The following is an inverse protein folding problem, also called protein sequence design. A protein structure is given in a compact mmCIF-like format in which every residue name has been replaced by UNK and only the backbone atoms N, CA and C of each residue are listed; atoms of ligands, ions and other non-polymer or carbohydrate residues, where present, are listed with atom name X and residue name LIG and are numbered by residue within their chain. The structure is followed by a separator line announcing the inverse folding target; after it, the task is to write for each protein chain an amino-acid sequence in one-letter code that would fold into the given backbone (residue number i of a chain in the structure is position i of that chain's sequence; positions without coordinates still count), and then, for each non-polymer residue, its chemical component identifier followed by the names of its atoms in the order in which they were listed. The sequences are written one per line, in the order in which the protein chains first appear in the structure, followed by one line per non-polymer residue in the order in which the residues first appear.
data_IF_367364170091
#
_entry.id   IF_367364170091
#
_cell.length_a   1.000
_cell.length_b   1.000
_cell.length_c   1.000
_cell.angle_alpha   90.00
_cell.angle_beta   90.00
_cell.angle_gamma   90.00
#
_symmetry.space_group_name_H-M   'P 1'
#
loop_
_entity.id
_entity.type
_entity.pdbx_description
1 polymer ?
#
# COMPACT_ATOMS: atom_id res chain seq x y z
N UNK A 1 -13.01 0.97 -20.43
CA UNK A 1 -12.08 0.50 -21.28
C UNK A 1 -10.78 1.21 -20.51
N UNK A 2 -11.21 2.48 -20.26
CA UNK A 2 -10.19 3.30 -19.75
C UNK A 2 -9.35 3.32 -18.19
N UNK A 3 -10.52 2.31 -17.22
CA UNK A 3 -10.10 1.74 -16.18
C UNK A 3 -9.42 0.81 -16.08
N UNK A 4 -9.06 -0.13 -17.03
CA UNK A 4 -8.27 -1.25 -17.43
C UNK A 4 -7.00 -0.87 -17.67
N UNK A 5 -6.95 -0.26 -18.65
CA UNK A 5 -5.82 0.80 -19.02
C UNK A 5 -5.05 1.40 -18.10
N UNK A 6 -5.54 2.06 -17.06
CA UNK A 6 -5.19 3.11 -16.20
C UNK A 6 -4.01 2.10 -14.92
N UNK A 7 -4.98 1.09 -14.58
CA UNK A 7 -4.62 -0.10 -13.65
C UNK A 7 -3.54 -0.79 -14.30
N UNK A 8 -3.62 -1.22 -15.54
CA UNK A 8 -2.49 -2.24 -16.02
C UNK A 8 -0.81 -1.05 -16.23
N UNK A 9 -1.48 0.55 -16.29
CA UNK A 9 -0.30 0.92 -16.41
C UNK A 9 0.64 0.97 -15.37
N UNK A 10 -0.30 1.56 -13.87
CA UNK A 10 0.13 1.61 -12.80
C UNK A 10 1.31 0.51 -12.22
N UNK A 11 -0.01 -1.09 -12.52
CA UNK A 11 0.69 -2.28 -11.98
C UNK A 11 1.87 -2.23 -12.92
N UNK A 12 2.54 -1.83 -14.20
CA UNK A 12 3.54 -2.31 -15.25
C UNK A 12 4.81 -1.31 -14.68
N UNK A 13 4.25 0.05 -14.31
CA UNK A 13 5.65 1.09 -14.07
C UNK A 13 6.02 0.25 -12.53
N UNK A 14 4.95 -0.14 -11.62
CA UNK A 14 5.63 -0.95 -10.14
C UNK A 14 6.54 -2.32 -10.38
N UNK A 15 5.90 -3.03 -11.47
CA UNK A 15 6.37 -4.04 -11.85
C UNK A 15 8.07 -4.00 -12.56
N UNK A 16 8.19 -2.60 -13.30
CA UNK A 16 8.87 -2.08 -13.97
C UNK A 16 10.52 -1.56 -12.80
N UNK A 17 10.10 -0.69 -11.97
CA UNK A 17 10.50 -0.10 -10.84
C UNK A 17 10.92 -1.61 -10.03
N UNK A 18 10.53 -2.22 -9.62
CA UNK A 18 10.58 -3.52 -9.05
C UNK A 18 12.02 -4.28 -9.58
N UNK A 19 11.30 -4.62 -11.34
CA UNK A 19 12.61 -5.21 -12.03
C UNK A 19 13.97 -4.38 -12.02
N UNK A 20 13.65 -2.90 -12.11
CA UNK A 20 15.50 -2.07 -12.21
C UNK A 20 15.84 -1.97 -10.56
N UNK A 21 14.95 -2.34 -9.52
CA UNK A 21 15.98 -2.61 -8.39
C UNK A 21 16.35 -3.42 -7.81
N UNK A 22 16.04 -4.66 -8.43
CA UNK A 22 16.30 -6.07 -8.39
C UNK A 22 17.61 -6.08 -9.24
N UNK A 23 17.63 -5.54 -10.42
CA UNK A 23 18.89 -5.50 -11.77
C UNK A 23 20.20 -4.28 -10.83
N UNK A 24 19.69 -3.16 -10.10
CA UNK A 24 20.70 -2.45 -9.78
C UNK A 24 21.07 -3.08 -8.55
N UNK A 25 20.27 -4.06 -7.79
CA UNK A 25 21.23 -4.81 -6.63
C UNK A 25 22.03 -6.13 -7.29
N UNK A 26 21.88 -6.44 -8.34
CA UNK A 26 22.38 -7.77 -8.62
C UNK A 26 23.74 -6.72 -9.35
N UNK A 27 24.14 -5.43 -10.30
CA UNK A 27 25.02 -4.97 -10.60
C UNK A 27 25.82 -4.59 -9.18
N UNK A 28 25.52 -4.23 -8.51
CA UNK A 28 26.40 -3.95 -7.00
C UNK A 28 25.85 -2.66 -6.73
N UNK A 29 25.47 -1.74 -7.79
CA UNK A 29 25.01 -0.20 -7.49
C UNK A 29 24.50 -0.59 -6.00
N UNK A 30 23.43 -1.19 -6.11
CA UNK A 30 22.72 -1.37 -4.42
C UNK A 30 23.01 -2.37 -3.70
N UNK A 31 24.11 -2.02 -2.86
CA UNK A 31 24.63 -2.74 -1.84
C UNK A 31 23.24 -2.85 -0.46
N UNK A 32 23.86 -4.03 0.13
CA UNK A 32 22.75 -4.29 1.49
C UNK A 32 22.68 -3.10 2.62
N UNK A 33 23.66 -2.79 2.46
CA UNK A 33 23.65 -1.36 3.69
C UNK A 33 23.11 -0.23 3.13
N UNK A 34 23.30 -0.20 1.73
CA UNK A 34 22.52 0.99 1.43
C UNK A 34 20.91 1.19 1.17
N UNK A 35 20.06 -0.75 0.80
CA UNK A 35 18.84 -0.58 1.00
C UNK A 35 18.54 -0.36 2.07
N UNK A 36 18.94 -0.61 3.55
CA UNK A 36 18.26 -0.29 4.80
C UNK A 36 18.62 1.24 4.91
N UNK A 37 19.38 1.90 4.78
CA UNK A 37 19.49 3.66 4.46
C UNK A 37 18.19 4.14 4.24
N UNK A 38 17.87 3.64 2.43
CA UNK A 38 16.99 4.14 1.71
C UNK A 38 15.43 3.57 2.59
N UNK A 39 15.30 2.34 2.82
CA UNK A 39 14.21 2.16 3.33
C UNK A 39 13.90 3.17 4.51
N UNK A 40 15.21 3.60 5.63
CA UNK A 40 14.73 4.53 6.39
C UNK A 40 14.26 5.60 5.58
N UNK A 41 15.17 6.41 4.86
CA UNK A 41 14.69 7.47 4.56
C UNK A 41 13.27 7.57 3.98
N UNK A 42 12.59 6.57 2.96
CA UNK A 42 11.39 6.51 2.53
C UNK A 42 10.26 5.94 3.89
N UNK A 43 10.58 5.38 5.14
CA UNK A 43 9.83 5.39 6.14
C UNK A 43 10.05 6.92 6.96
N UNK A 44 11.02 6.62 7.69
CA UNK A 44 10.90 8.21 8.53
C UNK A 44 10.61 9.24 7.96
N UNK A 45 10.55 9.51 6.32
CA UNK A 45 10.85 11.30 5.99
C UNK A 45 9.71 10.85 4.73
N UNK A 46 10.00 10.30 3.36
CA UNK A 46 9.20 9.81 2.58
C UNK A 46 7.39 9.48 2.78
N UNK A 47 7.06 9.13 4.07
CA UNK A 47 6.04 8.15 4.14
C UNK A 47 4.96 9.92 5.06
N UNK A 48 5.99 9.74 6.16
CA UNK A 48 4.90 11.23 7.14
C UNK A 48 5.01 12.32 6.09
N UNK A 49 5.92 13.09 5.10
CA UNK A 49 5.69 14.17 4.19
C UNK A 49 4.49 14.04 3.29
N UNK A 50 4.55 12.60 2.46
CA UNK A 50 3.19 12.44 1.95
C UNK A 50 1.80 12.85 2.77
N UNK A 51 2.11 11.52 3.97
CA UNK A 51 0.69 11.87 4.82
C UNK A 51 0.53 13.19 4.81
N UNK A 52 1.50 14.41 5.35
CA UNK A 52 1.03 16.09 5.69
C UNK A 52 0.78 16.49 3.88
N UNK A 53 1.41 16.28 3.43
CA UNK A 53 1.11 16.90 1.90
C UNK A 53 -0.86 16.35 1.71
N UNK A 54 -0.65 15.20 1.92
CA UNK A 54 -2.30 14.40 1.18
C UNK A 54 -3.51 15.01 2.54
N UNK A 55 -2.79 15.07 3.87
CA UNK A 55 -3.90 16.23 5.30
C UNK A 55 -4.06 17.10 4.47
N UNK A 56 -2.86 18.28 3.73
CA UNK A 56 -3.29 19.30 3.65
C UNK A 56 -3.58 19.87 2.67
N UNK A 57 -4.27 18.48 1.42
CA UNK A 57 -4.98 18.92 0.45
C UNK A 57 -6.41 18.18 0.53
N UNK A 58 -6.66 17.90 1.73
CA UNK A 58 -7.90 17.18 1.93
C UNK A 58 -9.17 18.20 2.10
N UNK A 59 -9.69 18.25 1.69
CA UNK A 59 -11.52 19.10 1.42
C UNK A 59 -12.28 18.22 2.65
N UNK A 60 -12.65 19.20 3.55
CA UNK A 60 -13.11 18.39 4.53
C UNK A 60 -14.90 18.15 4.41
N UNK A 61 -15.17 17.28 3.81
CA UNK A 61 -16.78 17.70 2.64
C UNK A 61 -17.51 16.43 3.76
N UNK A 62 -18.39 16.55 4.63
CA UNK A 62 -18.61 15.66 5.45
C UNK A 62 -19.24 14.55 4.92
N UNK A 63 -19.65 14.18 3.55
CA UNK A 63 -20.14 13.12 2.64
C UNK A 63 -18.77 12.50 2.55
N UNK A 64 -17.39 12.98 2.46
CA UNK A 64 -16.28 12.23 2.14
C UNK A 64 -15.95 11.31 3.79
N UNK A 65 -16.30 12.00 4.77
CA UNK A 65 -15.76 11.33 6.01
C UNK A 65 -17.03 9.50 6.83
N UNK A 66 -17.73 9.71 6.11
CA UNK A 66 -18.16 8.72 5.98
C UNK A 66 -17.61 7.37 5.05
N UNK A 67 -17.18 7.75 3.48
CA UNK A 67 -16.49 7.09 3.11
C UNK A 67 -15.06 6.41 3.89
N UNK A 68 -14.65 7.23 4.72
CA UNK A 68 -13.39 7.15 5.26
C UNK A 68 -13.45 6.04 6.49
N UNK A 69 -14.68 6.40 7.17
CA UNK A 69 -15.06 5.24 8.07
C UNK A 69 -15.74 3.88 7.58
N UNK A 70 -16.31 3.86 6.29
CA UNK A 70 -16.32 2.24 5.70
C UNK A 70 -15.22 1.63 5.50
N UNK A 71 -14.02 2.80 5.12
CA UNK A 71 -12.48 1.88 4.53
C UNK A 71 -12.14 1.69 5.88
N UNK A 72 -11.95 2.22 6.65
CA UNK A 72 -11.44 1.72 8.07
C UNK A 72 -12.18 0.24 8.54
N UNK A 73 -13.39 0.40 8.83
CA UNK A 73 -14.27 -0.57 8.88
C UNK A 73 -13.94 -2.20 7.91
N UNK A 74 -13.83 -1.54 6.62
CA UNK A 74 -13.38 -2.31 5.57
C UNK A 74 -12.42 -3.13 5.85
N UNK A 75 -11.27 -2.16 5.94
CA UNK A 75 -9.78 -2.84 6.75
C UNK A 75 -9.18 -3.72 7.67
N UNK A 76 -10.87 -3.24 9.09
CA UNK A 76 -10.46 -3.57 9.92
C UNK A 76 -10.78 -5.58 9.99
N UNK A 77 -12.59 -5.42 8.93
CA UNK A 77 -12.71 -6.44 8.86
C UNK A 77 -11.78 -7.80 7.73
N UNK A 78 -10.88 -7.12 6.99
CA UNK A 78 -9.93 -7.74 6.77
C UNK A 78 -9.15 -8.64 7.60
N UNK A 79 -8.29 -7.13 7.97
CA UNK A 79 -7.25 -7.95 9.04
C UNK A 79 -8.24 -9.66 10.36
N UNK A 80 -9.45 -8.92 10.59
CA UNK A 80 -9.75 -9.54 11.68
C UNK A 80 -10.19 -10.98 10.68
N UNK A 81 -10.35 -11.44 9.31
CA UNK A 81 -10.44 -12.34 8.94
C UNK A 81 -9.25 -13.11 8.31
N UNK A 82 -8.25 -12.27 7.90
CA UNK A 82 -6.82 -12.90 7.68
C UNK A 82 -6.44 -12.92 8.90
N UNK A 83 -7.02 -13.10 10.42
CA UNK A 83 -6.57 -13.37 11.53
C UNK A 83 -6.79 -15.16 11.48
N UNK A 84 -8.67 -14.98 11.40
CA UNK A 84 -9.14 -16.26 11.63
C UNK A 84 -8.50 -17.23 10.22
N UNK A 85 -8.39 -17.12 9.17
CA UNK A 85 -8.30 -18.02 8.30
C UNK A 85 -6.83 -18.65 9.20
N UNK A 86 -6.22 -17.53 8.82
CA UNK A 86 -4.51 -18.00 9.57
C UNK A 86 -4.71 -18.38 10.67
N UNK A 87 -5.08 -18.72 11.71
CA UNK A 87 -5.49 -19.25 12.51
C UNK A 87 -5.82 -20.67 12.80
N UNK A 88 -6.81 -20.68 11.65
CA UNK A 88 -7.27 -22.34 11.12
C UNK A 88 -6.42 -22.85 10.36
N UNK A 89 -5.50 -22.36 9.58
CA UNK A 89 -4.37 -22.89 8.57
C UNK A 89 -2.93 -23.27 9.78
N UNK A 90 -3.47 -22.73 11.79
CA UNK A 90 -2.44 -23.33 12.18
C UNK A 90 -1.22 -22.67 11.95
N UNK A 91 -1.12 -21.44 11.49
CA UNK A 91 -0.07 -20.81 11.01
C UNK A 91 0.81 -20.45 12.22
N UNK A 92 1.91 -20.37 12.17
CA UNK A 92 3.10 -20.06 13.57
C UNK A 92 2.70 -18.48 13.53
N UNK A 93 3.25 -18.01 14.57
CA UNK A 93 2.96 -16.73 14.87
C UNK A 93 3.72 -15.73 13.88
N UNK A 94 4.41 -16.11 14.10
CA UNK A 94 5.18 -15.13 12.94
C UNK A 94 4.68 -15.24 11.42
N UNK A 95 4.30 -16.35 10.81
CA UNK A 95 3.44 -16.50 9.86
C UNK A 95 2.57 -16.09 9.66
N UNK A 96 1.13 -16.01 10.60
CA UNK A 96 0.33 -15.39 11.12
C UNK A 96 0.50 -13.65 11.14
N UNK A 97 1.48 -12.96 12.04
CA UNK A 97 1.46 -11.91 11.77
C UNK A 97 1.82 -11.40 10.61
N UNK A 98 2.64 -11.81 9.56
CA UNK A 98 3.12 -11.38 8.14
C UNK A 98 1.76 -11.44 7.13
N UNK A 99 1.03 -12.78 7.63
CA UNK A 99 -0.34 -12.41 6.58
C UNK A 99 -1.05 -11.35 6.82
N UNK A 100 -1.31 -11.28 8.67
CA UNK A 100 -2.50 -10.20 8.95
C UNK A 100 -1.96 -8.85 8.09
N UNK A 101 -0.55 -8.63 8.04
CA UNK A 101 -0.07 -7.21 7.76
C UNK A 101 -0.13 -6.93 6.21
N UNK A 102 0.41 -7.89 5.71
CA UNK A 102 -0.04 -8.14 4.15
C UNK A 102 -1.25 -8.14 3.91
N UNK A 103 -2.06 -8.34 4.40
CA UNK A 103 -3.31 -8.55 4.24
C UNK A 103 -4.37 -6.50 4.04
N UNK A 104 -3.57 -6.07 5.46
CA UNK A 104 -4.07 -4.44 5.61
C UNK A 104 -3.22 -3.54 4.49
N UNK A 105 -2.04 -3.84 4.83
CA UNK A 105 -1.32 -3.05 4.28
C UNK A 105 -0.34 -3.04 2.31
N UNK A 106 -1.37 -3.99 2.12
CA UNK A 106 -0.94 -4.47 0.75
C UNK A 106 -1.29 -3.19 -0.26
N UNK A 107 0.03 -2.69 -0.52
CA UNK A 107 0.10 -1.77 -1.46
C UNK A 107 -0.76 -0.49 -1.84
N UNK A 108 -1.60 -0.08 -0.77
CA UNK A 108 -2.37 0.63 -0.86
C UNK A 108 -1.60 2.70 -1.43
N UNK A 109 -0.62 2.32 -0.86
CA UNK A 109 -0.16 3.71 -1.40
C UNK A 109 0.20 3.67 -2.62
N UNK A 110 -0.10 2.63 -3.81
CA UNK A 110 0.68 2.95 -5.55
C UNK A 110 -1.21 2.10 -5.48
N UNK A 111 -1.54 1.35 -5.50
CA UNK A 111 -3.18 0.64 -6.18
C UNK A 111 -4.46 1.32 -5.10
N UNK A 112 -4.03 1.34 -4.18
CA UNK A 112 -5.10 1.87 -3.51
C UNK A 112 -5.56 3.39 -3.68
N UNK A 113 -4.50 4.33 -3.66
CA UNK A 113 -4.80 5.44 -4.22
C UNK A 113 -5.26 5.49 -5.48
N UNK A 114 -4.68 5.22 -6.45
CA UNK A 114 -4.75 5.21 -7.98
C UNK A 114 -6.66 4.14 -7.88
N UNK A 115 -6.76 3.30 -7.57
CA UNK A 115 -8.38 2.83 -7.18
C UNK A 115 -9.40 4.07 -6.58
N UNK A 116 -9.14 4.25 -5.31
CA UNK A 116 -9.95 5.06 -4.50
C UNK A 116 -10.02 6.38 -5.85
N UNK A 117 -9.16 6.89 -6.02
CA UNK A 117 -9.23 8.04 -6.74
C UNK A 117 -10.07 7.72 -8.00
N UNK A 118 -10.32 6.76 -8.75
CA UNK A 118 -11.14 6.29 -9.70
C UNK A 118 -12.35 6.24 -9.50
N UNK A 119 -12.83 5.48 -7.83
CA UNK A 119 -13.83 5.27 -7.80
C UNK A 119 -14.35 6.56 -7.02
N UNK A 120 -14.03 6.83 -6.28
CA UNK A 120 -14.03 8.21 -5.83
C UNK A 120 -14.35 9.67 -5.94
N UNK A 121 -13.76 9.75 -7.17
CA UNK A 121 -13.48 11.44 -7.97
C UNK A 121 -14.46 10.78 -8.99
N UNK A 122 -14.85 9.87 -9.50
CA UNK A 122 -16.69 9.74 -10.29
C UNK A 122 -17.59 9.95 -9.54
N UNK A 123 -17.59 10.40 -8.25
CA UNK A 123 -18.91 10.41 -7.71
C UNK A 123 -18.81 12.19 -6.58
#
# INVERSE_FOLDING_TARGET
MHIFDALLSSILVLVIIAALGLLARQHGVLKKEMAAGLARIVFDFGIPALIFVSLANIDLEPRRFAGTIIMIVVELCMIALAWVVGKRLDLTRSQLGAVVLCSAFGTSATLGYSIVSIVFLFF
#
